data_IF_981468428526
#
_entry.id   IF_981468428526
#
_cell.length_a   1.000
_cell.length_b   1.000
_cell.length_c   1.000
_cell.angle_alpha   90.00
_cell.angle_beta   90.00
_cell.angle_gamma   90.00
#
_symmetry.space_group_name_H-M   'P 1'
#
loop_
_entity.id
_entity.type
_entity.pdbx_description
1 polymer ?
#
# COMPACT_ATOMS: atom_id res chain seq x y z
N UNK A 1 -9.97 -18.78 36.71
CA UNK A 1 -10.83 -17.86 36.12
C UNK A 1 -10.28 -17.50 34.77
N UNK A 2 -10.30 -18.63 33.77
CA UNK A 2 -9.73 -18.28 32.55
C UNK A 2 -10.38 -17.59 31.64
N UNK A 3 -10.00 -16.64 31.04
CA UNK A 3 -10.92 -15.83 30.46
C UNK A 3 -10.96 -16.54 28.54
N UNK A 4 -12.26 -16.40 28.40
CA UNK A 4 -12.75 -16.90 26.91
C UNK A 4 -11.76 -16.56 26.06
N UNK A 5 -11.19 -16.98 25.36
CA UNK A 5 -10.20 -16.97 24.42
C UNK A 5 -11.59 -16.74 22.86
N UNK A 6 -12.12 -15.52 22.35
CA UNK A 6 -12.80 -15.22 21.64
C UNK A 6 -12.22 -15.82 20.53
N UNK A 7 -12.85 -17.07 19.79
CA UNK A 7 -11.99 -17.76 18.83
C UNK A 7 -13.26 -17.07 17.28
N UNK A 8 -12.80 -15.77 17.21
CA UNK A 8 -13.58 -14.73 16.17
C UNK A 8 -12.69 -15.12 14.74
N UNK A 9 -13.10 -16.34 14.27
CA UNK A 9 -12.93 -17.40 13.30
C UNK A 9 -13.76 -16.60 11.96
N UNK A 10 -13.59 -15.41 11.92
CA UNK A 10 -13.42 -14.24 10.91
C UNK A 10 -12.50 -13.31 10.28
N UNK A 11 -11.24 -13.18 11.23
CA UNK A 11 -10.62 -12.14 11.00
C UNK A 11 -9.49 -12.54 9.50
N UNK A 12 -10.49 -12.23 8.13
CA UNK A 12 -9.24 -12.19 7.02
C UNK A 12 -7.76 -11.77 7.33
N UNK A 13 -7.00 -12.62 8.02
CA UNK A 13 -5.63 -12.25 7.69
C UNK A 13 -5.14 -12.09 6.37
N UNK A 14 -5.16 -11.01 6.10
CA UNK A 14 -4.80 -11.19 4.83
C UNK A 14 -3.19 -10.75 4.88
N UNK A 15 -2.94 -12.11 4.33
CA UNK A 15 -1.10 -11.95 4.59
C UNK A 15 -0.55 -10.73 3.61
N UNK A 16 0.17 -10.01 4.24
CA UNK A 16 0.63 -8.66 3.58
C UNK A 16 1.37 -8.59 2.22
N UNK A 17 1.97 -10.26 2.33
CA UNK A 17 2.28 -10.69 0.89
C UNK A 17 1.07 -10.47 -0.48
N UNK A 18 -0.05 -11.31 0.15
CA UNK A 18 -0.91 -11.71 -0.77
C UNK A 18 -1.71 -10.18 -1.26
N UNK A 19 -1.60 -9.30 0.13
CA UNK A 19 -2.12 -7.37 -0.05
C UNK A 19 -1.55 -7.20 -1.44
N UNK A 20 0.13 -6.91 -0.90
CA UNK A 20 0.81 -6.19 -1.88
C UNK A 20 0.91 -6.72 -3.31
N UNK A 21 0.64 -8.29 -3.85
CA UNK A 21 0.78 -8.81 -4.92
C UNK A 21 -0.81 -8.30 -5.58
N UNK A 22 -1.51 -8.22 -5.08
CA UNK A 22 -3.14 -7.68 -5.14
C UNK A 22 -2.93 -6.38 -5.81
N UNK A 23 -2.17 -5.33 -5.03
CA UNK A 23 -2.31 -4.08 -5.05
C UNK A 23 -1.25 -4.00 -6.37
N UNK A 24 0.12 -4.67 -6.84
CA UNK A 24 0.88 -4.77 -7.89
C UNK A 24 0.12 -5.34 -8.83
N UNK A 25 -0.99 -6.20 -8.90
CA UNK A 25 -1.68 -6.53 -10.10
C UNK A 25 -3.24 -5.40 -10.35
N UNK A 26 -3.36 -4.40 -9.59
CA UNK A 26 -4.59 -3.77 -9.80
C UNK A 26 -4.02 -2.59 -10.56
N UNK A 27 -2.47 -2.09 -9.75
CA UNK A 27 -1.50 -0.95 -10.14
C UNK A 27 -1.46 -1.37 -11.85
N UNK A 28 -1.05 -2.63 -12.27
CA UNK A 28 -0.71 -2.63 -14.00
C UNK A 28 -2.02 -3.04 -14.46
N UNK A 29 -2.91 -3.14 -14.15
CA UNK A 29 -4.36 -3.16 -14.36
C UNK A 29 -4.85 -2.44 -15.04
N UNK A 30 -5.27 -1.48 -13.99
CA UNK A 30 -5.32 0.05 -13.85
C UNK A 30 -4.35 1.33 -14.11
N UNK A 31 -3.24 1.21 -15.05
CA UNK A 31 -2.01 1.40 -15.62
C UNK A 31 -2.00 2.72 -14.40
N UNK A 32 -1.72 2.63 -13.26
CA UNK A 32 -1.95 3.26 -12.11
C UNK A 32 -0.97 3.73 -11.62
N UNK A 33 0.12 4.74 -11.03
CA UNK A 33 1.31 5.13 -10.60
C UNK A 33 0.76 5.85 -9.00
N UNK A 34 1.65 4.96 -7.86
CA UNK A 34 1.62 4.92 -6.60
C UNK A 34 2.46 6.89 -6.61
N UNK A 35 2.17 7.33 -6.06
CA UNK A 35 3.21 8.30 -5.20
C UNK A 35 2.64 8.47 -3.59
N UNK A 36 4.10 8.38 -3.51
CA UNK A 36 4.13 8.15 -1.34
C UNK A 36 5.02 9.17 -0.93
N UNK A 37 4.30 9.94 -0.01
CA UNK A 37 4.68 11.04 0.81
C UNK A 37 6.05 10.34 1.60
N UNK A 38 7.01 10.86 2.31
CA UNK A 38 7.99 10.43 3.03
C UNK A 38 7.30 9.97 4.21
N UNK A 39 5.88 10.17 4.75
CA UNK A 39 5.57 9.89 6.28
C UNK A 39 4.69 9.11 6.03
N UNK A 40 4.68 8.02 5.28
CA UNK A 40 4.01 6.83 4.97
C UNK A 40 4.62 5.87 5.52
N UNK A 41 4.46 4.41 6.39
CA UNK A 41 5.01 3.37 6.29
C UNK A 41 5.69 2.62 5.57
N UNK A 42 7.18 2.25 5.88
CA UNK A 42 8.56 1.63 4.64
C UNK A 42 7.33 0.86 3.77
N UNK A 43 6.49 -0.29 4.58
CA UNK A 43 5.80 -1.32 3.33
C UNK A 43 5.01 -0.20 1.71
N UNK A 44 4.75 1.20 2.68
CA UNK A 44 3.61 1.50 1.72
C UNK A 44 4.63 2.22 0.59
N UNK A 45 5.63 3.03 1.55
CA UNK A 45 6.98 3.28 0.27
C UNK A 45 7.46 2.24 -0.73
N UNK A 46 7.84 0.82 -0.38
CA UNK A 46 7.83 -0.04 -1.26
C UNK A 46 7.02 -0.17 -2.29
N UNK A 47 5.66 -0.35 -2.35
CA UNK A 47 4.88 -0.48 -3.28
C UNK A 47 4.83 0.77 -4.29
N UNK A 48 5.50 1.64 -3.88
CA UNK A 48 5.10 2.96 -4.35
C UNK A 48 6.18 3.13 -5.38
N UNK A 49 5.63 3.68 -6.93
CA UNK A 49 6.63 4.40 -7.82
C UNK A 49 7.46 5.43 -7.28
N UNK A 50 6.87 5.90 -7.11
CA UNK A 50 7.63 7.64 -6.74
C UNK A 50 7.12 7.49 -5.16
N UNK A 51 8.08 8.03 -4.31
CA UNK A 51 8.70 8.95 -3.05
C UNK A 51 9.06 9.83 -3.07
N UNK A 52 8.59 11.46 -2.51
CA UNK A 52 9.03 12.73 -2.35
C UNK A 52 8.41 13.23 -1.51
N UNK A 53 8.80 14.46 -1.31
CA UNK A 53 7.96 15.88 -1.09
C UNK A 53 7.05 16.60 -1.93
N UNK A 54 6.40 17.18 -1.40
CA UNK A 54 5.05 17.31 -1.36
C UNK A 54 5.28 18.36 -2.99
N UNK A 55 6.48 18.72 -3.02
CA UNK A 55 7.09 19.53 -4.27
C UNK A 55 7.51 18.52 -5.71
N UNK A 56 8.27 17.61 -5.26
CA UNK A 56 8.46 16.43 -5.97
C UNK A 56 7.26 15.56 -6.26
N UNK A 57 6.53 15.37 -5.24
CA UNK A 57 5.37 14.44 -6.01
C UNK A 57 4.27 15.53 -7.03
N UNK A 58 4.25 16.66 -6.96
CA UNK A 58 3.62 17.86 -7.58
C UNK A 58 4.54 17.61 -8.89
N UNK A 59 5.58 17.45 -9.50
CA UNK A 59 6.22 17.37 -10.48
C UNK A 59 6.06 16.07 -11.16
N UNK A 60 6.45 15.03 -9.94
CA UNK A 60 6.44 13.76 -10.87
C UNK A 60 4.69 13.50 -11.55
N UNK A 61 3.94 13.79 -10.15
CA UNK A 61 2.29 14.05 -10.73
C UNK A 61 1.93 14.69 -12.22
N UNK A 62 2.32 15.57 -12.50
CA UNK A 62 2.36 16.64 -13.88
C UNK A 62 2.93 15.96 -15.16
N UNK A 63 4.25 14.83 -14.19
CA UNK A 63 4.94 14.31 -15.56
C UNK A 63 4.64 12.95 -16.10
N UNK A 64 3.73 12.56 -14.97
CA UNK A 64 2.80 11.14 -15.35
C UNK A 64 1.61 10.97 -16.19
N UNK A 65 2.03 10.26 -17.04
CA UNK A 65 0.95 10.68 -18.45
C UNK A 65 0.26 9.19 -18.23
#
# INVERSE_FOLDING_TARGET
>A
MALPIIENSTGVYEDPLDLMDEIDRLKVEKKAKILAHYYVDGEIQDIADYTGDSLKLARDAASID
#
